data_IF_946703189692
#
_entry.id   IF_946703189692
#
_cell.length_a   1.000
_cell.length_b   1.000
_cell.length_c   1.000
_cell.angle_alpha   90.00
_cell.angle_beta   90.00
_cell.angle_gamma   90.00
#
_symmetry.space_group_name_H-M   'P 1'
#
loop_
_entity.id
_entity.type
_entity.pdbx_description
1 polymer ?
#
# COMPACT_ATOMS: atom_id res chain seq x y z
N UNK A 1 -11.63 -18.52 -14.13
CA UNK A 1 -10.39 -18.68 -14.13
C UNK A 1 -9.74 -17.21 -15.06
N UNK A 2 -8.76 -17.14 -14.53
CA UNK A 2 -8.00 -15.61 -14.91
C UNK A 2 -7.11 -15.85 -16.25
N UNK A 3 -7.86 -15.42 -17.24
CA UNK A 3 -6.92 -15.47 -18.87
C UNK A 3 -5.41 -14.71 -18.79
N UNK A 4 -5.02 -14.22 -17.76
CA UNK A 4 -3.80 -13.66 -17.88
C UNK A 4 -2.25 -14.16 -17.55
N UNK A 5 -1.64 -13.86 -17.86
CA UNK A 5 -0.14 -14.73 -17.81
C UNK A 5 -0.19 -15.77 -16.65
N UNK A 6 0.50 -16.97 -16.58
CA UNK A 6 0.68 -17.71 -15.61
C UNK A 6 1.39 -17.15 -14.57
N UNK A 7 -0.29 -17.36 -13.27
CA UNK A 7 0.56 -16.67 -11.81
C UNK A 7 1.05 -17.92 -11.36
N UNK A 8 2.18 -17.82 -10.65
CA UNK A 8 2.80 -18.52 -9.93
C UNK A 8 2.83 -18.99 -8.97
N UNK A 9 0.97 -18.72 -8.44
CA UNK A 9 0.66 -19.23 -7.15
C UNK A 9 -1.12 -18.89 -6.83
N UNK A 10 -1.77 -19.89 -6.31
CA UNK A 10 -3.28 -19.67 -6.00
C UNK A 10 -3.46 -18.96 -5.11
N UNK A 11 -5.20 -18.15 -5.63
CA UNK A 11 -5.53 -17.19 -5.06
C UNK A 11 -5.83 -17.40 -3.46
N UNK A 12 -6.17 -16.83 -2.50
CA UNK A 12 -6.25 -16.82 -0.98
C UNK A 12 -7.33 -17.69 -0.51
N UNK A 13 -8.61 -17.50 -1.78
CA UNK A 13 -9.91 -18.46 -1.74
C UNK A 13 -9.68 -19.62 -2.31
N UNK A 14 -8.94 -19.68 -3.53
CA UNK A 14 -8.58 -20.98 -3.92
C UNK A 14 -7.51 -21.98 -2.83
N UNK A 15 -6.60 -21.27 -2.23
CA UNK A 15 -6.07 -21.88 -1.39
C UNK A 15 -6.87 -22.22 -0.08
N UNK A 16 -7.91 -21.80 0.61
CA UNK A 16 -8.75 -21.69 1.37
C UNK A 16 -9.51 -22.61 1.22
N UNK A 17 -10.07 -23.01 -0.05
CA UNK A 17 -10.93 -23.71 -0.51
C UNK A 17 -10.45 -25.25 -0.54
N UNK A 18 -9.48 -25.20 -1.07
CA UNK A 18 -8.54 -26.58 -1.22
C UNK A 18 -8.04 -27.01 0.18
N UNK A 19 -8.04 -25.98 1.18
CA UNK A 19 -7.53 -26.58 2.69
C UNK A 19 -9.15 -27.55 3.05
N UNK A 20 -9.94 -26.67 3.36
CA UNK A 20 -11.24 -26.95 3.69
C UNK A 20 -11.59 -28.13 2.96
N UNK A 21 -11.28 -28.59 1.69
CA UNK A 21 -11.64 -29.87 1.18
C UNK A 21 -10.85 -30.93 1.57
N UNK A 22 -9.56 -30.56 1.72
CA UNK A 22 -8.21 -31.82 2.30
C UNK A 22 -8.87 -32.41 3.47
N UNK A 23 -9.03 -31.03 4.49
CA UNK A 23 -9.18 -31.36 5.95
C UNK A 23 -10.44 -32.25 5.81
N UNK A 24 -11.58 -31.90 5.25
CA UNK A 24 -13.08 -32.79 5.24
C UNK A 24 -12.99 -34.20 4.48
N UNK A 25 -12.15 -34.40 3.44
CA UNK A 25 -11.66 -35.68 2.77
C UNK A 25 -10.58 -36.57 3.11
N UNK A 26 -9.81 -36.31 3.95
CA UNK A 26 -8.87 -36.70 4.03
C UNK A 26 -8.59 -37.41 5.88
N UNK A 27 -9.08 -37.97 6.25
CA UNK A 27 -8.29 -38.60 7.91
C UNK A 27 -7.14 -39.47 7.83
N UNK A 28 -6.85 -38.43 7.44
CA UNK A 28 -4.79 -38.61 7.54
C UNK A 28 -3.75 -37.80 8.39
N UNK A 29 -3.18 -39.00 9.46
CA UNK A 29 -2.05 -38.57 10.08
C UNK A 29 -1.00 -38.21 8.82
N UNK A 30 -0.62 -36.89 8.45
CA UNK A 30 -0.04 -36.09 7.73
C UNK A 30 1.01 -36.23 8.39
N UNK A 31 2.26 -36.59 6.75
CA UNK A 31 3.94 -36.61 7.61
C UNK A 31 4.60 -35.01 8.07
N UNK A 32 4.68 -35.02 9.41
CA UNK A 32 5.31 -33.97 9.48
C UNK A 32 6.15 -33.51 8.71
N UNK A 33 5.77 -31.90 8.28
CA UNK A 33 6.72 -31.03 7.80
C UNK A 33 7.66 -30.61 8.87
N UNK A 34 9.23 -30.96 8.14
CA UNK A 34 10.10 -30.04 9.20
C UNK A 34 10.51 -28.86 9.32
N UNK A 35 9.64 -27.97 9.02
CA UNK A 35 9.74 -26.39 8.51
C UNK A 35 8.05 -26.15 9.52
N UNK A 36 8.21 -24.76 9.67
CA UNK A 36 6.86 -24.26 10.46
C UNK A 36 6.18 -23.18 9.38
N UNK A 37 4.58 -23.09 9.32
CA UNK A 37 4.53 -21.98 9.15
C UNK A 37 4.68 -20.67 9.01
N UNK A 38 4.53 -19.27 8.64
CA UNK A 38 4.79 -18.53 8.95
C UNK A 38 3.52 -17.50 9.43
N UNK A 39 3.33 -16.73 10.86
CA UNK A 39 2.27 -16.30 11.53
C UNK A 39 2.24 -14.95 11.69
N UNK A 40 1.22 -14.81 11.58
CA UNK A 40 0.60 -13.36 11.25
C UNK A 40 0.08 -12.76 13.09
N UNK A 41 1.15 -11.57 12.79
CA UNK A 41 0.26 -10.76 14.36
C UNK A 41 -0.88 -10.35 14.71
N UNK A 42 -2.57 -11.17 14.66
CA UNK A 42 -3.30 -11.01 14.46
C UNK A 42 -4.05 -9.81 14.70
N UNK A 43 -3.18 -9.62 16.44
CA UNK A 43 -3.24 -8.37 17.57
C UNK A 43 -3.15 -6.62 17.07
N UNK A 44 -2.31 -7.12 15.41
CA UNK A 44 -2.27 -5.64 15.15
C UNK A 44 -3.50 -5.19 13.62
N UNK A 45 -4.23 -6.30 13.59
CA UNK A 45 -5.59 -6.24 12.45
C UNK A 45 -6.78 -5.80 13.47
N UNK A 46 -7.30 -4.66 13.34
CA UNK A 46 -8.33 -4.66 13.49
C UNK A 46 -9.85 -5.46 13.46
N UNK A 47 -10.48 -5.79 13.55
CA UNK A 47 -11.88 -5.94 13.34
C UNK A 47 -12.45 -5.59 12.15
N UNK A 48 -12.50 -4.45 11.93
CA UNK A 48 -13.09 -3.92 11.18
C UNK A 48 -12.19 -2.12 11.20
N UNK A 49 -12.11 -1.45 9.85
CA UNK A 49 -11.82 -0.15 9.61
C UNK A 49 -12.90 0.40 8.89
N UNK A 50 -12.80 1.64 9.00
CA UNK A 50 -13.83 2.66 8.44
C UNK A 50 -13.62 3.92 7.00
N UNK A 51 -13.86 3.98 6.56
CA UNK A 51 -13.21 4.63 5.11
C UNK A 51 -14.05 5.63 4.66
N UNK A 52 -14.31 6.68 4.04
CA UNK A 52 -15.01 7.31 3.09
C UNK A 52 -14.60 7.23 1.89
N UNK A 53 -15.77 7.45 1.23
CA UNK A 53 -15.59 6.77 -0.05
C UNK A 53 -14.28 7.21 -0.97
N UNK A 54 -13.73 7.15 -2.41
CA UNK A 54 -12.73 7.33 -2.94
C UNK A 54 -11.44 7.71 -2.26
N UNK A 55 -11.20 7.00 -0.94
CA UNK A 55 -10.19 7.40 -0.17
C UNK A 55 -9.25 5.87 -0.43
N UNK A 56 -7.84 6.02 -0.79
CA UNK A 56 -6.65 4.91 -0.79
C UNK A 56 -6.63 4.27 0.55
N UNK A 57 -6.50 3.12 0.60
CA UNK A 57 -5.83 2.39 1.78
C UNK A 57 -5.18 1.31 1.38
N UNK A 58 -4.43 0.86 2.68
CA UNK A 58 -3.26 0.05 2.90
C UNK A 58 -3.24 -0.73 4.16
N UNK A 59 -2.95 -2.21 3.82
CA UNK A 59 -2.56 -3.18 5.13
C UNK A 59 -1.39 -3.42 5.23
N UNK A 60 -1.32 -3.09 6.42
CA UNK A 60 0.28 -3.49 7.15
C UNK A 60 0.31 -4.89 7.95
N UNK A 61 0.76 -5.77 7.30
CA UNK A 61 0.40 -7.57 7.06
C UNK A 61 2.04 -7.48 8.16
N UNK A 62 2.07 -8.00 9.96
CA UNK A 62 3.14 -7.87 10.56
C UNK A 62 2.88 -9.23 10.56
N UNK A 63 4.44 -10.09 10.20
CA UNK A 63 4.26 -11.66 9.91
C UNK A 63 5.68 -11.90 10.95
N UNK A 64 6.10 -12.97 11.45
CA UNK A 64 7.07 -13.75 11.55
C UNK A 64 7.31 -15.24 11.07
N UNK A 65 8.64 -15.52 10.87
CA UNK A 65 8.77 -17.22 10.32
C UNK A 65 9.98 -17.86 11.09
N UNK A 66 9.95 -18.47 11.88
CA UNK A 66 10.92 -19.36 12.51
C UNK A 66 12.01 -19.58 11.44
N UNK A 67 11.81 -20.30 10.72
CA UNK A 67 12.34 -20.55 9.73
C UNK A 67 13.01 -20.70 8.13
N UNK A 68 11.88 -19.30 7.82
CA UNK A 68 12.31 -18.76 6.63
C UNK A 68 12.29 -17.20 7.10
N UNK A 69 13.56 -16.22 6.31
CA UNK A 69 13.71 -15.00 6.17
C UNK A 69 12.76 -14.62 5.74
N UNK A 70 12.52 -14.92 4.26
CA UNK A 70 11.80 -14.62 3.32
C UNK A 70 10.11 -14.73 3.06
N UNK A 71 9.71 -13.94 3.28
CA UNK A 71 7.75 -13.73 3.44
C UNK A 71 7.45 -13.13 2.36
N UNK A 72 5.94 -13.57 1.63
CA UNK A 72 5.34 -12.92 0.74
C UNK A 72 4.12 -12.45 1.02
N UNK A 73 3.42 -11.64 0.91
CA UNK A 73 2.25 -10.89 1.17
C UNK A 73 1.63 -10.61 0.84
N UNK A 74 0.02 -10.76 0.71
CA UNK A 74 -1.20 -10.83 -0.54
C UNK A 74 -2.21 -10.09 0.61
N UNK A 75 -2.95 -9.61 0.23
CA UNK A 75 -4.63 -8.66 0.57
C UNK A 75 -5.37 -9.34 -0.61
N UNK A 76 -6.48 -9.77 -0.50
CA UNK A 76 -7.60 -10.05 -1.51
C UNK A 76 -9.08 -9.51 -0.79
N UNK A 77 -10.14 -9.24 -1.17
CA UNK A 77 -11.10 -8.91 -0.94
C UNK A 77 -12.15 -10.44 -0.88
N UNK A 78 -12.51 -10.95 -0.32
CA UNK A 78 -13.22 -12.29 0.14
C UNK A 78 -14.70 -12.08 -0.55
N UNK A 79 -15.55 -11.44 -0.91
CA UNK A 79 -16.76 -10.60 -0.88
C UNK A 79 -17.37 -11.38 -2.29
N UNK A 80 -16.01 -11.21 -3.66
CA UNK A 80 -16.26 -11.17 -4.95
C UNK A 80 -16.37 -12.71 -5.26
N UNK A 81 -17.73 -12.87 -5.48
CA UNK A 81 -18.59 -13.65 -6.15
C UNK A 81 -18.74 -13.69 -7.52
N UNK A 82 -17.43 -14.25 -8.20
CA UNK A 82 -17.27 -13.94 -9.50
C UNK A 82 -19.04 -14.70 -10.31
N UNK A 83 -19.60 -13.63 -10.86
CA UNK A 83 -21.27 -13.91 -11.62
C UNK A 83 -22.06 -13.34 -10.90
N UNK A 84 -22.04 -13.07 -9.71
CA UNK A 84 -23.28 -12.45 -9.07
C UNK A 84 -24.19 -11.14 -8.90
N UNK A 85 -23.02 -10.14 -9.10
CA UNK A 85 -23.63 -8.69 -8.71
C UNK A 85 -22.67 -8.02 -9.09
N UNK A 86 -22.94 -6.83 -10.44
CA UNK A 86 -22.45 -5.70 -10.78
C UNK A 86 -22.21 -5.04 -9.79
N UNK A 87 -23.17 -4.35 -8.88
CA UNK A 87 -22.69 -3.45 -7.50
C UNK A 87 -21.51 -3.63 -6.79
N UNK A 88 -20.94 -4.63 -6.81
CA UNK A 88 -20.27 -5.30 -5.74
C UNK A 88 -19.04 -4.69 -5.66
N UNK A 89 -18.33 -3.46 -5.45
CA UNK A 89 -16.76 -2.87 -5.66
C UNK A 89 -15.97 -3.98 -5.60
N UNK A 90 -15.28 -4.31 -6.85
CA UNK A 90 -14.46 -5.15 -7.10
C UNK A 90 -12.92 -4.80 -6.15
N UNK A 91 -12.21 -4.76 -5.21
CA UNK A 91 -10.67 -4.27 -5.48
C UNK A 91 -10.33 -5.27 -5.52
N UNK A 92 -9.08 -5.44 -6.67
CA UNK A 92 -8.37 -6.26 -7.25
C UNK A 92 -7.07 -6.59 -6.90
N UNK A 93 -7.01 -7.98 -6.79
CA UNK A 93 -5.80 -8.22 -5.93
C UNK A 93 -5.03 -7.79 -6.60
N UNK A 94 -3.94 -7.05 -5.59
CA UNK A 94 -2.94 -6.65 -5.65
C UNK A 94 -1.82 -7.82 -5.90
N UNK A 95 -1.02 -7.79 -6.54
CA UNK A 95 0.44 -8.84 -7.16
C UNK A 95 0.98 -9.36 -5.44
N UNK A 96 0.77 -10.66 -5.31
CA UNK A 96 2.32 -11.01 -4.39
C UNK A 96 3.41 -10.64 -4.00
N UNK A 97 3.59 -9.93 -2.81
CA UNK A 97 4.39 -8.71 -2.74
C UNK A 97 5.48 -9.17 -1.38
N UNK A 98 7.21 -8.59 -1.44
CA UNK A 98 7.61 -8.69 -0.48
C UNK A 98 7.81 -7.89 0.46
N UNK A 99 6.99 -7.00 -0.29
CA UNK A 99 6.78 -5.53 1.03
C UNK A 99 5.25 -5.92 1.88
N UNK A 100 5.77 -5.79 2.72
CA UNK A 100 4.43 -5.94 4.05
C UNK A 100 2.99 -5.31 3.94
N UNK A 101 3.22 -3.98 2.89
CA UNK A 101 2.36 -3.12 2.46
C UNK A 101 1.53 -3.23 1.48
N UNK A 102 0.62 -3.67 1.06
CA UNK A 102 -0.07 -4.18 0.43
C UNK A 102 -1.19 -3.19 0.15
N UNK A 103 -1.23 -1.94 -0.63
CA UNK A 103 -1.86 -0.81 -0.80
C UNK A 103 -3.20 -1.12 -2.14
N UNK A 104 -4.26 -0.29 -1.73
CA UNK A 104 -5.31 0.02 -2.52
C UNK A 104 -5.74 1.14 -3.09
N UNK A 105 -5.18 1.72 -4.23
CA UNK A 105 -4.87 2.65 -5.14
C UNK A 105 -5.12 2.33 -6.40
N UNK A 106 -5.60 3.72 -7.00
CA UNK A 106 -5.54 3.68 -8.46
C UNK A 106 -4.26 3.47 -9.06
N UNK A 107 -4.05 2.82 -10.05
CA UNK A 107 -2.51 2.41 -10.98
C UNK A 107 -2.93 3.00 -12.54
N UNK A 108 -2.59 3.61 -13.05
CA UNK A 108 -1.99 4.47 -14.11
C UNK A 108 -0.99 3.81 -15.17
N UNK A 109 -1.11 3.02 -16.47
CA UNK A 109 -0.16 2.78 -17.26
C UNK A 109 0.91 3.86 -17.23
N UNK A 110 2.09 2.76 -17.16
CA UNK A 110 3.06 3.90 -17.40
C UNK A 110 3.87 4.45 -18.78
N UNK A 111 2.91 3.77 -19.68
CA UNK A 111 3.13 3.66 -20.99
C UNK A 111 2.22 4.91 -21.60
N UNK A 112 1.24 4.89 -21.12
CA UNK A 112 0.01 5.33 -22.01
C UNK A 112 -0.63 6.46 -20.83
N UNK A 113 -0.36 6.52 -19.74
CA UNK A 113 -1.45 7.42 -18.48
C UNK A 113 -2.65 7.04 -18.27
N UNK A 114 -3.14 6.21 -18.96
CA UNK A 114 -4.66 5.85 -19.07
C UNK A 114 -4.19 4.45 -17.61
N UNK A 115 -5.76 4.95 -16.96
CA UNK A 115 -6.53 4.20 -15.72
C UNK A 115 -5.81 2.85 -15.89
N UNK A 116 -5.51 1.85 -15.20
CA UNK A 116 -5.11 0.41 -15.39
C UNK A 116 -6.71 -0.07 -15.08
N UNK A 117 -7.38 -0.32 -15.96
CA UNK A 117 -8.87 -0.87 -15.98
C UNK A 117 -8.17 -2.13 -15.25
N UNK A 118 -9.24 -2.29 -13.65
CA UNK A 118 -8.52 -3.11 -12.68
C UNK A 118 -7.55 -3.00 -11.41
N UNK A 119 -7.35 -1.71 -11.29
CA UNK A 119 -6.43 -1.88 -10.32
C UNK A 119 -7.01 -1.15 -9.03
N UNK A 120 -8.46 -0.55 -8.88
CA UNK A 120 -8.90 -0.19 -7.85
C UNK A 120 -10.25 0.34 -8.38
N UNK A 121 -11.41 -0.44 -8.26
CA UNK A 121 -12.37 0.10 -8.41
C UNK A 121 -13.19 1.04 -7.25
N UNK A 122 -13.12 2.44 -7.73
CA UNK A 122 -13.31 3.63 -6.86
C UNK A 122 -14.53 3.09 -6.12
N UNK A 123 -14.41 2.83 -4.56
CA UNK A 123 -15.78 2.91 -3.88
C UNK A 123 -16.75 3.53 -4.04
N UNK A 124 -17.44 4.20 -5.12
CA UNK A 124 -18.61 4.61 -5.22
C UNK A 124 -19.68 4.04 -4.37
N UNK A 125 -19.72 2.63 -3.68
CA UNK A 125 -20.62 2.00 -3.57
C UNK A 125 -20.30 2.06 -2.22
N UNK A 126 -21.05 2.13 -1.53
CA UNK A 126 -21.18 2.20 0.54
C UNK A 126 -21.58 0.42 0.52
N UNK A 127 -20.43 0.16 1.84
CA UNK A 127 -20.72 -1.35 2.42
C UNK A 127 -20.12 -1.72 3.21
N UNK A 128 -19.92 -3.03 3.42
CA UNK A 128 -18.81 -4.02 4.13
C UNK A 128 -17.86 -4.72 3.21
N UNK A 129 -16.90 -4.32 3.10
CA UNK A 129 -15.95 -5.49 2.49
C UNK A 129 -15.10 -6.45 3.18
N UNK A 130 -15.20 -7.50 3.52
CA UNK A 130 -13.96 -8.20 3.62
C UNK A 130 -12.79 -8.81 3.34
N UNK A 131 -11.80 -8.44 3.99
CA UNK A 131 -10.27 -9.13 3.00
C UNK A 131 -9.79 -10.05 3.83
N UNK A 132 -9.28 -10.70 3.20
CA UNK A 132 -8.56 -11.81 3.58
C UNK A 132 -6.89 -11.46 3.18
N UNK A 133 -6.07 -11.78 4.49
CA UNK A 133 -4.59 -10.76 4.62
C UNK A 133 -3.93 -12.15 4.62
N UNK A 134 -2.72 -12.58 3.57
CA UNK A 134 -2.33 -13.72 3.72
C UNK A 134 -0.90 -13.11 3.34
N UNK A 135 -0.03 -14.39 4.48
CA UNK A 135 1.48 -14.39 4.16
C UNK A 135 2.19 -15.64 4.04
N UNK A 136 2.79 -15.63 3.24
CA UNK A 136 3.55 -17.24 2.92
C UNK A 136 5.00 -17.54 2.84
N UNK A 137 5.60 -18.32 3.35
CA UNK A 137 6.79 -19.01 3.30
C UNK A 137 7.52 -19.41 1.70
N UNK A 138 6.39 -18.54 0.89
CA UNK A 138 6.86 -19.07 -0.52
C UNK A 138 8.58 -18.46 -1.32
N UNK A 139 9.17 -19.34 -1.53
CA UNK A 139 10.08 -18.89 -2.53
C UNK A 139 9.98 -18.67 -3.40
N UNK A 140 10.91 -17.30 -4.56
CA UNK A 140 10.81 -16.90 -6.00
C UNK A 140 11.34 -18.17 -6.84
N UNK A 141 11.80 -19.13 -6.37
CA UNK A 141 12.13 -20.27 -7.33
C UNK A 141 11.63 -21.56 -5.92
N UNK A 142 10.66 -21.71 -6.48
CA UNK A 142 9.73 -23.19 -5.77
C UNK A 142 11.12 -24.46 -5.72
N UNK A 143 11.72 -25.17 -5.29
CA UNK A 143 12.21 -26.10 -5.21
C UNK A 143 11.49 -27.53 -5.18
N UNK A 144 11.40 -28.79 -5.34
CA UNK A 144 10.87 -29.36 -5.32
C UNK A 144 10.50 -30.31 -3.67
N UNK A 145 11.75 -30.25 -2.91
CA UNK A 145 11.73 -30.04 -1.36
C UNK A 145 11.20 -29.12 -0.57
N UNK A 146 10.98 -27.89 -0.86
CA UNK A 146 10.06 -27.08 0.09
C UNK A 146 8.80 -26.93 -0.57
N UNK A 147 7.74 -27.07 0.72
CA UNK A 147 6.24 -27.06 0.83
C UNK A 147 6.11 -25.85 1.27
N UNK A 148 5.32 -24.79 0.60
CA UNK A 148 5.28 -23.63 0.89
C UNK A 148 4.08 -23.55 1.65
N UNK A 149 4.16 -22.82 2.92
CA UNK A 149 3.23 -22.99 4.30
C UNK A 149 2.57 -21.30 3.91
N UNK A 150 1.39 -21.04 5.06
CA UNK A 150 0.92 -20.24 4.94
C UNK A 150 0.18 -19.80 6.13
N UNK A 151 -0.24 -18.92 6.48
CA UNK A 151 -1.21 -17.81 7.91
C UNK A 151 -2.00 -17.00 7.07
N UNK A 152 -3.45 -16.73 7.49
CA UNK A 152 -4.29 -15.99 6.97
C UNK A 152 -4.63 -15.63 8.29
N UNK A 153 -5.52 -13.95 7.81
CA UNK A 153 -6.41 -13.15 8.55
C UNK A 153 -7.48 -12.73 8.15
N UNK A 154 -8.13 -12.14 8.93
CA UNK A 154 -9.38 -11.27 7.78
C UNK A 154 -9.54 -10.32 8.92
N UNK A 155 -10.35 -9.31 7.77
CA UNK A 155 -10.77 -7.93 8.30
C UNK A 155 -11.79 -7.38 7.71
N UNK A 156 -12.33 -6.34 8.10
CA UNK A 156 -13.24 -5.68 7.15
C UNK A 156 -13.01 -4.25 6.82
N UNK A 157 -13.93 -3.66 5.87
CA UNK A 157 -13.75 -2.15 5.36
C UNK A 157 -14.88 -2.00 5.48
N UNK A 158 -15.32 -1.13 6.16
CA UNK A 158 -16.81 -0.45 5.99
C UNK A 158 -16.17 0.93 4.93
N UNK A 159 -17.07 1.18 4.13
CA UNK A 159 -17.00 2.27 3.39
C UNK A 159 -18.18 2.72 3.27
N UNK A 160 -18.33 4.17 4.11
CA UNK A 160 -19.37 4.90 3.90
C UNK A 160 -19.35 6.04 2.83
N UNK A 161 -20.43 7.10 2.77
CA UNK A 161 -20.09 8.38 2.61
C UNK A 161 -19.72 9.42 3.28
N UNK A 162 -18.80 10.35 2.72
CA UNK A 162 -18.34 10.82 3.91
C UNK A 162 -17.16 11.82 3.07
N UNK A 163 -16.39 12.90 3.35
CA UNK A 163 -15.25 13.34 2.62
C UNK A 163 -13.57 12.70 2.55
N UNK A 164 -13.44 12.05 1.27
CA UNK A 164 -12.59 11.37 0.79
C UNK A 164 -11.02 11.82 1.65
N UNK A 165 -10.34 11.28 1.64
CA UNK A 165 -9.05 11.60 2.23
C UNK A 165 -8.17 11.77 1.19
N UNK A 166 -7.81 13.09 1.11
CA UNK A 166 -6.67 13.21 -0.54
C UNK A 166 -6.06 14.56 -0.16
N UNK A 167 -4.79 14.54 -0.71
CA UNK A 167 -4.10 15.76 -0.67
C UNK A 167 -5.00 17.10 -1.58
N UNK A 168 -5.02 18.06 -1.16
CA UNK A 168 -5.52 18.83 -1.82
C UNK A 168 -4.34 19.91 -2.98
N UNK A 169 -3.19 19.97 -1.82
CA UNK A 169 -2.12 20.68 -2.17
C UNK A 169 -1.49 20.24 -3.66
N UNK A 170 -1.65 20.97 -5.05
CA UNK A 170 -1.13 20.91 -5.79
C UNK A 170 0.69 20.50 -5.89
N UNK A 171 1.05 19.86 -6.52
CA UNK A 171 2.41 19.38 -6.49
C UNK A 171 3.42 19.46 -7.77
N UNK A 172 2.57 18.84 -8.67
CA UNK A 172 2.41 18.16 -9.74
C UNK A 172 3.84 19.18 -10.89
N UNK A 173 4.93 18.71 -11.30
CA UNK A 173 5.75 19.49 -11.96
C UNK A 173 6.38 20.97 -11.06
N UNK A 174 5.76 21.23 -10.12
CA UNK A 174 6.85 22.27 -9.03
C UNK A 174 8.53 21.57 -8.47
N UNK A 175 9.33 23.05 -9.15
CA UNK A 175 10.53 22.73 -8.29
C UNK A 175 10.41 23.36 -7.34
N UNK A 176 10.87 22.78 -6.04
CA UNK A 176 10.94 23.27 -4.90
C UNK A 176 12.39 23.67 -4.60
N UNK A 177 13.05 24.37 -3.34
CA UNK A 177 14.33 24.75 -2.81
C UNK A 177 14.52 23.33 -1.45
N UNK A 178 15.99 23.07 -1.32
CA UNK A 178 15.69 22.28 0.47
C UNK A 178 15.63 23.41 1.09
N UNK A 179 14.97 23.05 2.10
CA UNK A 179 14.52 23.77 3.46
C UNK A 179 13.32 24.77 2.79
N UNK A 180 12.81 24.57 2.16
CA UNK A 180 11.76 25.46 1.94
C UNK A 180 10.86 24.73 2.36
N UNK A 181 10.08 25.77 2.71
CA UNK A 181 8.61 25.73 3.83
C UNK A 181 7.09 26.05 2.38
N UNK A 182 6.35 24.66 2.96
CA UNK A 182 5.17 24.79 2.56
C UNK A 182 4.07 24.01 2.80
N UNK A 183 2.64 24.86 2.58
CA UNK A 183 1.41 24.73 2.95
C UNK A 183 1.15 23.27 2.74
N UNK A 184 1.25 21.98 3.50
CA UNK A 184 0.65 20.65 2.82
C UNK A 184 -0.67 21.34 3.48
N UNK A 185 -1.74 20.58 2.53
CA UNK A 185 -3.28 20.62 2.64
C UNK A 185 -4.02 19.45 2.06
N UNK A 186 -4.86 18.76 2.68
CA UNK A 186 -5.35 17.78 2.44
C UNK A 186 -6.91 17.30 2.68
N UNK A 187 -7.91 17.36 1.98
CA UNK A 187 -9.26 17.01 2.64
C UNK A 187 -9.67 15.68 3.62
N UNK A 188 -10.44 15.97 4.71
CA UNK A 188 -10.43 14.94 5.85
C UNK A 188 -11.88 15.13 6.51
N UNK A 189 -12.18 13.76 6.59
CA UNK A 189 -13.77 14.02 7.09
C UNK A 189 -13.72 13.45 8.41
N UNK A 190 -14.04 14.74 9.50
CA UNK A 190 -13.70 15.06 10.77
C UNK A 190 -14.81 13.64 12.06
N UNK A 191 -15.47 13.40 11.52
CA UNK A 191 -16.38 12.29 12.18
C UNK A 191 -15.39 11.16 12.11
N UNK A 192 -15.08 11.00 11.21
CA UNK A 192 -14.44 9.40 10.71
C UNK A 192 -13.03 9.33 11.03
N UNK A 193 -12.45 10.53 11.10
CA UNK A 193 -10.42 10.43 11.55
C UNK A 193 -10.59 11.76 12.97
N UNK A 194 -11.15 11.70 13.34
CA UNK A 194 -11.39 12.55 15.04
C UNK A 194 -10.19 12.00 15.71
N UNK A 195 -9.63 13.21 16.23
CA UNK A 195 -8.51 12.45 17.12
C UNK A 195 -7.42 11.32 16.38
N UNK A 196 -7.65 11.20 15.49
CA UNK A 196 -6.45 10.86 14.52
C UNK A 196 -5.16 11.46 14.20
N UNK A 197 -4.09 10.71 14.31
CA UNK A 197 -2.42 11.55 14.15
C UNK A 197 -2.56 10.97 12.52
N UNK A 198 -1.33 11.85 12.03
CA UNK A 198 -0.88 11.86 10.38
C UNK A 198 0.63 11.60 10.69
N UNK A 199 1.29 10.69 9.53
CA UNK A 199 2.37 9.89 9.30
C UNK A 199 2.65 10.69 7.78
N UNK A 200 3.77 11.85 7.22
CA UNK A 200 4.06 12.35 6.18
C UNK A 200 5.17 12.32 5.80
N UNK A 201 6.15 11.39 4.43
CA UNK A 201 6.81 10.71 4.29
C UNK A 201 7.19 11.31 3.21
N UNK A 202 8.10 11.40 2.38
CA UNK A 202 8.65 11.32 1.31
C UNK A 202 9.29 10.37 0.20
N UNK A 203 8.99 10.17 -0.72
CA UNK A 203 9.80 9.36 -1.82
C UNK A 203 10.21 10.50 -3.29
N UNK A 204 11.43 9.68 -3.69
CA UNK A 204 12.08 9.79 -4.47
C UNK A 204 11.96 9.30 -5.79
N UNK A 205 11.71 8.37 -5.53
CA UNK A 205 11.12 7.34 -7.09
C UNK A 205 9.62 7.27 -7.32
N UNK A 206 8.91 8.65 -7.32
CA UNK A 206 7.69 8.54 -8.22
C UNK A 206 6.29 7.54 -7.02
N UNK A 207 7.04 7.51 -5.60
CA UNK A 207 6.14 7.00 -5.11
C UNK A 207 5.75 5.48 -5.14
N UNK A 208 6.96 5.19 -5.24
CA UNK A 208 7.26 3.49 -5.00
C UNK A 208 7.90 3.01 -3.80
N UNK A 209 8.72 3.87 -3.38
CA UNK A 209 9.10 3.50 -1.67
C UNK A 209 9.12 4.97 -1.46
N UNK A 210 8.69 4.90 0.26
CA UNK A 210 9.15 6.21 0.85
C UNK A 210 9.82 6.22 1.85
N UNK A 211 11.68 6.50 1.52
CA UNK A 211 11.99 6.63 2.68
C UNK A 211 12.60 7.55 4.06
N UNK A 212 11.86 8.27 3.44
CA UNK A 212 11.72 9.59 3.84
C UNK A 212 10.75 10.15 5.15
N UNK A 213 10.80 10.00 6.31
CA UNK A 213 9.52 10.61 7.24
C UNK A 213 9.91 12.17 7.02
N UNK A 214 9.25 12.77 7.12
CA UNK A 214 9.17 14.29 7.06
C UNK A 214 8.44 14.68 8.13
N UNK A 215 7.26 14.24 8.93
CA UNK A 215 6.66 14.27 10.13
C UNK A 215 5.76 13.31 10.44
N UNK A 216 5.96 13.32 11.99
CA UNK A 216 4.86 11.76 12.67
C UNK A 216 4.49 12.47 13.80
N UNK A 217 3.17 11.60 13.89
CA UNK A 217 2.42 12.02 15.51
C UNK A 217 1.68 13.56 14.62
N UNK A 218 1.62 14.23 13.49
CA UNK A 218 0.75 15.33 13.45
C UNK A 218 -0.74 15.37 13.55
N UNK A 219 -1.37 16.18 14.20
CA UNK A 219 -2.88 16.01 13.94
C UNK A 219 -3.84 15.94 12.84
N UNK A 220 -4.45 15.18 12.34
CA UNK A 220 -5.29 15.43 11.50
C UNK A 220 -6.11 16.15 10.93
N UNK A 221 -5.98 17.66 10.98
CA UNK A 221 -6.66 18.75 10.94
C UNK A 221 -7.30 19.43 9.66
N UNK A 222 -6.40 18.38 8.61
CA UNK A 222 -6.29 18.94 7.01
C UNK A 222 -5.23 19.67 6.18
N UNK A 223 -4.40 20.15 7.67
CA UNK A 223 -3.12 21.11 6.64
C UNK A 223 -1.82 21.20 7.75
N UNK A 224 -0.98 20.91 7.40
CA UNK A 224 0.24 21.29 7.98
C UNK A 224 2.03 21.98 7.34
N UNK A 225 2.12 22.92 7.95
CA UNK A 225 3.20 24.00 7.05
C UNK A 225 4.78 22.54 7.21
N UNK A 226 4.93 22.73 5.74
CA UNK A 226 6.38 21.03 6.04
C UNK A 226 7.79 21.78 5.75
N UNK A 227 8.75 21.12 6.36
CA UNK A 227 10.19 22.01 5.54
C UNK A 227 10.30 21.13 4.57
N UNK A 228 10.40 21.03 3.55
CA UNK A 228 11.30 19.99 2.75
C UNK A 228 12.71 20.06 3.18
N UNK A 229 13.03 18.58 3.12
CA UNK A 229 15.01 18.11 3.34
C UNK A 229 15.86 18.80 2.00
N UNK A 230 16.59 19.00 2.57
CA UNK A 230 17.70 19.83 1.78
C UNK A 230 18.31 18.45 0.79
N UNK A 231 17.63 18.19 -0.24
CA UNK A 231 17.84 16.68 -0.99
C UNK A 231 18.00 17.17 -2.61
N UNK A 232 18.76 16.38 -2.83
CA UNK A 232 18.20 16.95 -4.60
C UNK A 232 17.53 15.56 -5.10
N UNK A 233 15.93 15.81 -5.43
CA UNK A 233 15.14 15.32 -5.98
C UNK A 233 15.14 15.52 -7.46
N UNK A 234 15.89 14.57 -8.50
CA UNK A 234 15.37 15.15 -10.07
C UNK A 234 14.08 14.60 -10.70
N UNK A 235 14.27 14.85 -12.17
CA UNK A 235 13.27 14.29 -13.21
C UNK A 235 14.11 12.79 -13.29
N UNK A 236 13.22 11.40 -12.75
CA UNK A 236 13.62 10.07 -13.39
C UNK A 236 12.86 9.64 -14.55
N UNK A 237 12.70 8.80 -14.92
CA UNK A 237 12.20 8.35 -16.22
C UNK A 237 11.37 7.79 -15.27
N UNK A 238 9.69 7.54 -15.69
CA UNK A 238 8.63 6.96 -15.18
C UNK A 238 8.48 5.73 -16.14
N UNK A 239 8.83 4.69 -14.84
CA UNK A 239 9.01 3.22 -15.70
C UNK A 239 9.88 2.83 -16.75
N UNK A 240 9.76 1.77 -17.52
CA UNK A 240 10.64 2.15 -18.50
C UNK A 240 10.09 2.99 -19.74
N UNK A 241 9.45 4.29 -19.52
CA UNK A 241 9.53 4.56 -20.49
C UNK A 241 10.42 6.14 -20.50
N UNK A 242 10.44 6.70 -21.59
CA UNK A 242 11.38 8.26 -21.53
C UNK A 242 10.58 9.44 -21.34
N UNK A 243 9.61 9.00 -20.38
CA UNK A 243 9.10 10.08 -19.99
C UNK A 243 9.51 10.83 -18.83
N UNK A 244 10.35 11.86 -18.52
CA UNK A 244 11.09 12.32 -17.32
C UNK A 244 10.10 13.37 -16.24
N UNK A 245 9.37 12.65 -15.23
CA UNK A 245 8.96 13.86 -14.93
C UNK A 245 9.67 13.73 -13.30
N UNK A 246 9.09 14.72 -12.59
CA UNK A 246 9.64 14.55 -10.68
C UNK A 246 9.47 13.67 -10.01
N UNK A 247 10.31 12.92 -9.47
CA UNK A 247 10.19 12.15 -8.91
C UNK A 247 10.00 12.16 -7.40
N UNK A 248 9.76 13.24 -6.95
CA UNK A 248 8.95 13.41 -5.43
C UNK A 248 8.04 13.33 -5.59
N UNK A 249 7.55 12.72 -4.38
CA UNK A 249 6.02 12.34 -4.23
C UNK A 249 6.05 12.36 -2.47
N UNK A 250 4.74 13.00 -1.95
CA UNK A 250 4.65 13.31 -0.39
C UNK A 250 3.31 12.21 -0.44
N UNK A 251 3.34 11.04 0.69
CA UNK A 251 2.26 10.57 1.28
C UNK A 251 1.97 11.29 2.36
N UNK A 252 0.96 11.14 2.72
CA UNK A 252 -0.02 10.84 4.05
C UNK A 252 -0.43 9.90 4.51
N UNK A 253 -0.42 9.08 5.78
CA UNK A 253 -0.74 8.02 6.46
C UNK A 253 -1.16 8.91 7.65
N UNK A 254 -3.00 7.44 7.46
CA UNK A 254 -3.45 7.80 9.00
C UNK A 254 -2.95 6.74 9.86
N UNK A 255 -2.40 7.31 10.63
CA UNK A 255 -1.47 6.81 12.11
C UNK A 255 -2.86 5.35 12.79
N UNK A 256 -2.05 4.36 13.11
CA UNK A 256 -3.05 2.98 13.18
C UNK A 256 -4.59 2.99 12.86
N UNK A 257 -4.47 3.73 11.43
CA UNK A 257 -5.85 3.32 10.23
C UNK A 257 -5.27 2.61 9.29
N UNK A 258 -5.19 2.79 7.87
CA UNK A 258 -5.30 1.95 6.55
C UNK A 258 -5.14 2.84 5.71
N UNK A 259 -5.97 4.33 5.85
CA UNK A 259 -6.32 5.24 4.93
C UNK A 259 -4.65 6.00 4.38
N UNK A 260 -4.47 6.36 3.77
CA UNK A 260 -3.56 7.57 3.03
C UNK A 260 -4.27 8.11 1.58
N UNK A 261 -3.26 9.00 1.72
CA UNK A 261 -3.21 9.87 0.07
C UNK A 261 -2.03 10.12 -0.34
N UNK A 262 -1.63 10.51 -1.37
CA UNK A 262 -0.48 11.12 -1.85
C UNK A 262 -0.46 12.31 -3.40
N UNK A 263 0.29 12.95 -3.52
CA UNK A 263 0.39 13.93 -4.22
C UNK A 263 0.20 13.81 -5.50
N UNK A 264 1.06 12.80 -6.13
CA UNK A 264 0.64 12.38 -7.00
C UNK A 264 0.26 11.05 -8.07
N UNK A 265 -0.78 11.02 -8.58
CA UNK A 265 -1.63 9.78 -9.10
C UNK A 265 -1.08 9.62 -10.73
N UNK A 266 -1.10 10.12 -11.25
CA UNK A 266 -1.35 10.34 -12.52
C UNK A 266 0.47 11.08 -13.27
N UNK A 267 1.36 9.95 -13.53
CA UNK A 267 2.50 11.14 -14.16
C UNK A 267 2.65 11.40 -15.04
N UNK A 268 1.44 11.33 -16.16
CA UNK A 268 0.97 12.02 -17.34
C UNK A 268 0.34 12.91 -16.97
N UNK A 269 -0.03 13.19 -16.29
CA UNK A 269 -0.57 15.00 -15.60
C UNK A 269 0.60 15.36 -14.80
N UNK A 270 1.60 15.33 -14.93
CA UNK A 270 2.34 16.49 -14.48
C UNK A 270 3.53 15.92 -13.37
N UNK A 271 3.24 14.56 -13.38
CA UNK A 271 4.04 13.41 -12.35
C UNK A 271 3.91 13.66 -10.28
N UNK A 272 5.14 13.74 -9.97
CA UNK A 272 5.75 14.19 -8.77
C UNK A 272 6.61 15.76 -8.85
N UNK A 273 6.93 16.05 -8.17
CA UNK A 273 7.85 17.30 -8.07
C UNK A 273 9.32 16.99 -8.13
N UNK A 274 9.93 18.44 -7.81
CA UNK A 274 11.54 18.22 -7.93
C UNK A 274 12.22 18.86 -6.73
N UNK A 275 13.10 18.93 -6.04
CA UNK A 275 13.80 19.13 -4.80
C UNK A 275 15.15 19.77 -5.54
N UNK A 276 15.88 20.84 -5.28
CA UNK A 276 17.10 21.61 -5.92
C UNK A 276 17.74 21.80 -4.48
N UNK A 277 19.01 20.81 -4.52
CA UNK A 277 19.69 21.27 -2.71
C UNK A 277 20.10 22.74 -3.06
N UNK A 278 19.79 23.06 -1.35
CA UNK A 278 20.22 24.51 -1.33
C UNK A 278 21.61 24.46 -0.98
N UNK A 279 22.90 25.05 -1.81
CA UNK A 279 24.46 24.91 -1.27
C UNK A 279 24.70 25.66 0.48
N UNK A 280 23.77 26.69 0.57
CA UNK A 280 23.89 27.75 1.71
C UNK A 280 23.69 26.70 2.64
N UNK A 281 22.38 25.57 2.90
CA UNK A 281 22.34 24.86 3.86
C UNK A 281 22.93 23.46 4.48
N UNK A 282 23.54 23.41 5.74
CA UNK A 282 23.51 22.67 5.72
C UNK A 282 23.23 20.86 5.52
N UNK A 283 23.80 20.11 5.11
CA UNK A 283 23.48 18.85 5.24
C UNK A 283 22.96 18.53 6.55
N UNK A 284 21.62 18.97 7.11
CA UNK A 284 20.59 18.85 7.86
C UNK A 284 19.54 18.30 7.44
N UNK A 285 19.19 17.00 7.64
CA UNK A 285 17.82 16.17 7.77
C UNK A 285 17.07 17.21 8.78
N UNK A 286 16.38 17.53 8.06
CA UNK A 286 15.32 17.72 8.96
C UNK A 286 14.34 17.04 8.36
N UNK A 287 14.52 15.83 9.19
CA UNK A 287 13.41 14.38 9.21
C UNK A 287 13.74 13.29 9.96
N UNK A 288 13.24 12.32 10.16
CA UNK A 288 13.96 11.36 10.98
C UNK A 288 14.95 10.32 9.99
N UNK A 289 16.23 10.31 10.26
CA UNK A 289 16.47 8.90 9.41
C UNK A 289 16.17 8.24 8.72
N UNK A 290 16.25 7.21 7.41
CA UNK A 290 15.58 6.57 7.06
C UNK A 290 16.09 5.22 7.91
N UNK A 291 14.92 4.53 7.98
CA UNK A 291 15.29 3.30 9.04
C UNK A 291 16.56 2.28 8.57
N UNK A 292 16.69 2.40 7.50
CA UNK A 292 17.70 1.56 7.11
C UNK A 292 19.17 2.04 7.08
N UNK A 293 19.93 3.37 7.41
CA UNK A 293 20.93 3.95 7.55
C UNK A 293 21.68 3.58 8.40
N UNK A 294 22.17 2.43 9.33
CA UNK A 294 23.20 1.88 10.41
C UNK A 294 24.08 2.76 9.86
N UNK A 295 24.67 3.14 10.56
CA UNK A 295 26.35 3.93 10.54
C UNK A 295 27.09 2.32 10.71
#
# INVERSE_FOLDING_TARGET
MSTGSPRDFFSLSSIQLIREHLVAAVPVGGIPLGTQPPHIDKTKIKKQYLLPKDTYFQFAISATDPDSPSLTYMAQQRDVRLGEDPSIAQYIIPQRSHSPLIAFKREYSKQTGAEVSNSWISGQTTGVFTFWLGVSDALETPTVDHIVQYDLAETQVKVRDGIPFKITTSTAGKTYRGGQRIALTWAVDSELFRDTKVCIRLSEDHGQTFPYTLAEGVDNTGSYELVLPNLSIGKKNYGNTNLKVGAGVIKIEVMEGIAFAVTAENPQQGGGFTIEKDSSLPLAFVGVLPQDMTI
#
